data_IF_866949855496
#
_entry.id   IF_866949855496
#
_cell.length_a   1.000
_cell.length_b   1.000
_cell.length_c   1.000
_cell.angle_alpha   90.00
_cell.angle_beta   90.00
_cell.angle_gamma   90.00
#
_symmetry.space_group_name_H-M   'P 1'
#
loop_
_entity.id
_entity.type
_entity.pdbx_description
1 polymer ?
#
# COMPACT_ATOMS: atom_id res chain seq x y z
N UNK A 1 -8.86 -32.86 18.24
CA UNK A 1 -9.65 -31.62 18.27
C UNK A 1 -9.32 -30.55 17.69
N UNK A 2 -10.48 -29.84 17.11
CA UNK A 2 -10.46 -28.77 15.44
C UNK A 2 -9.56 -28.10 16.56
N UNK A 3 -8.88 -26.91 15.84
CA UNK A 3 -7.66 -26.63 15.79
C UNK A 3 -8.56 -24.86 15.31
N UNK A 4 -8.43 -24.00 16.56
CA UNK A 4 -8.87 -22.30 15.88
C UNK A 4 -8.17 -21.58 15.90
N UNK A 5 -8.26 -21.37 14.16
CA UNK A 5 -6.89 -20.36 13.48
C UNK A 5 -7.87 -19.10 13.54
N UNK A 6 -7.51 -18.06 13.70
CA UNK A 6 -8.28 -16.58 13.39
C UNK A 6 -6.81 -16.05 12.55
N UNK A 7 -7.58 -15.13 11.56
CA UNK A 7 -7.07 -14.22 10.66
C UNK A 7 -7.09 -13.42 10.45
N UNK A 8 -6.18 -11.97 10.47
CA UNK A 8 -6.69 -10.47 10.86
C UNK A 8 -6.25 -9.88 9.49
N UNK A 9 -7.33 -9.23 9.12
CA UNK A 9 -7.68 -8.64 7.49
C UNK A 9 -8.74 -9.41 6.69
N UNK A 10 -9.22 -8.91 5.96
CA UNK A 10 -10.13 -9.58 4.68
C UNK A 10 -9.75 -9.22 3.72
N UNK A 11 -8.65 -8.80 3.25
CA UNK A 11 -8.06 -8.16 1.64
C UNK A 11 -7.53 -10.09 1.05
N UNK A 12 -6.63 -9.25 0.11
CA UNK A 12 -5.87 -10.48 -0.67
C UNK A 12 -5.19 -11.29 0.06
N UNK A 13 -4.06 -11.21 1.03
CA UNK A 13 -3.63 -12.49 2.13
C UNK A 13 -5.15 -12.83 3.24
N UNK A 14 -5.46 -12.40 3.77
CA UNK A 14 -6.36 -12.97 4.39
C UNK A 14 -7.37 -13.76 4.25
N UNK A 15 -8.36 -13.33 3.19
CA UNK A 15 -9.26 -13.75 2.16
C UNK A 15 -8.81 -15.01 1.60
N UNK A 16 -7.67 -15.03 1.16
CA UNK A 16 -6.78 -16.40 0.44
C UNK A 16 -6.43 -17.41 1.69
N UNK A 17 -6.04 -16.75 2.33
CA UNK A 17 -5.69 -17.89 3.79
C UNK A 17 -6.77 -18.39 4.24
N UNK A 18 -7.62 -17.83 4.69
CA UNK A 18 -9.01 -18.19 5.29
C UNK A 18 -9.88 -19.49 4.51
N UNK A 19 -9.54 -19.13 2.94
CA UNK A 19 -10.49 -19.63 2.39
C UNK A 19 -9.49 -21.13 2.21
N UNK A 20 -8.65 -21.36 1.84
CA UNK A 20 -7.24 -21.90 1.65
C UNK A 20 -7.40 -22.90 2.75
N UNK A 21 -7.46 -22.65 3.78
CA UNK A 21 -7.35 -23.23 5.50
C UNK A 21 -8.56 -23.82 5.27
N UNK A 22 -9.23 -23.46 4.92
CA UNK A 22 -10.99 -24.03 5.21
C UNK A 22 -10.90 -25.04 3.82
N UNK A 23 -10.78 -24.97 2.81
CA UNK A 23 -10.54 -25.70 1.62
C UNK A 23 -9.78 -26.74 2.13
N UNK A 24 -8.95 -26.92 2.45
CA UNK A 24 -7.62 -27.91 2.60
C UNK A 24 -7.83 -28.76 3.94
N UNK A 25 -8.26 -28.35 5.15
CA UNK A 25 -8.09 -28.52 6.44
C UNK A 25 -9.97 -28.93 7.07
N UNK A 26 -10.90 -28.65 6.29
CA UNK A 26 -11.84 -28.68 6.48
C UNK A 26 -12.45 -28.92 7.71
N UNK A 27 -13.37 -29.82 8.68
CA UNK A 27 -13.56 -29.62 9.96
C UNK A 27 -12.48 -29.75 10.75
N UNK A 28 -11.30 -29.96 10.07
CA UNK A 28 -9.93 -30.31 11.75
C UNK A 28 -9.82 -29.15 11.65
N UNK A 29 -10.58 -27.76 11.67
CA UNK A 29 -10.38 -25.90 11.62
C UNK A 29 -11.68 -25.76 12.21
N UNK A 30 -11.61 -24.64 12.98
CA UNK A 30 -12.46 -23.51 12.76
C UNK A 30 -11.78 -22.51 12.66
N UNK A 31 -11.90 -21.56 11.37
CA UNK A 31 -11.33 -20.49 11.24
C UNK A 31 -12.08 -19.10 11.08
N UNK A 32 -11.90 -18.04 11.54
CA UNK A 32 -12.25 -17.09 12.29
C UNK A 32 -11.80 -15.61 11.81
N UNK A 33 -12.45 -14.83 10.46
CA UNK A 33 -11.38 -13.90 9.61
C UNK A 33 -11.98 -12.72 10.73
N UNK A 34 -11.25 -11.36 11.21
CA UNK A 34 -11.28 -10.47 12.01
C UNK A 34 -10.70 -9.46 11.26
N UNK A 35 -11.76 -8.50 11.35
CA UNK A 35 -11.61 -7.65 10.04
C UNK A 35 -12.19 -6.27 10.01
N UNK A 36 -11.73 -4.99 10.13
CA UNK A 36 -11.96 -3.26 10.78
C UNK A 36 -12.98 -3.02 9.71
N UNK A 37 -13.20 -3.54 7.90
CA UNK A 37 -13.43 -3.44 7.04
C UNK A 37 -14.55 -4.64 6.63
N UNK A 38 -15.58 -4.60 5.87
CA UNK A 38 -16.45 -5.62 5.80
C UNK A 38 -16.73 -5.83 4.49
N UNK A 39 -15.51 -5.38 3.89
CA UNK A 39 -15.51 -5.33 1.83
C UNK A 39 -13.87 -5.54 1.61
N UNK A 40 -13.53 -6.46 0.73
CA UNK A 40 -12.41 -6.47 0.17
C UNK A 40 -12.48 -5.66 -0.73
N UNK A 41 -11.22 -5.48 -1.26
CA UNK A 41 -11.04 -3.70 -1.93
C UNK A 41 -9.42 -4.33 -2.85
N UNK A 42 -9.80 -4.15 -4.27
CA UNK A 42 -8.81 -4.66 -5.41
C UNK A 42 -8.03 -3.42 -5.81
N UNK A 43 -7.27 -2.99 -4.66
CA UNK A 43 -5.90 -2.15 -4.60
C UNK A 43 -5.39 -1.65 -6.12
N UNK A 44 -5.23 -2.76 -6.80
CA UNK A 44 -4.46 -2.63 -8.03
C UNK A 44 -5.47 -1.77 -9.20
N UNK A 45 -6.67 -1.18 -9.00
CA UNK A 45 -7.36 -0.67 -9.49
C UNK A 45 -7.95 0.93 -9.24
N UNK A 46 -7.41 1.47 -7.95
CA UNK A 46 -7.39 2.44 -7.39
C UNK A 46 -7.35 3.67 -8.00
N UNK A 47 -6.10 3.41 -9.08
CA UNK A 47 -5.48 4.12 -9.71
C UNK A 47 -6.29 5.03 -10.55
N UNK A 48 -7.37 4.00 -11.29
CA UNK A 48 -8.57 4.38 -12.01
C UNK A 48 -9.69 5.32 -11.51
N UNK A 49 -9.87 5.36 -10.13
CA UNK A 49 -11.29 6.04 -9.59
C UNK A 49 -10.96 7.39 -10.01
N UNK A 50 -9.66 8.05 -9.69
CA UNK A 50 -9.51 9.47 -9.60
C UNK A 50 -10.21 10.14 -10.75
N UNK A 51 -10.13 9.16 -12.07
CA UNK A 51 -10.26 9.45 -13.55
C UNK A 51 -11.58 9.07 -14.05
N UNK A 52 -12.43 8.50 -12.78
CA UNK A 52 -13.93 7.71 -13.39
C UNK A 52 -13.94 6.61 -13.97
N UNK A 53 -12.75 6.06 -14.54
CA UNK A 53 -12.93 4.80 -15.11
C UNK A 53 -13.02 3.48 -14.34
N UNK A 54 -12.79 3.76 -13.38
CA UNK A 54 -14.24 2.76 -11.69
C UNK A 54 -14.18 3.76 -11.20
N UNK A 55 -15.59 2.89 -10.03
CA UNK A 55 -16.01 3.43 -8.75
C UNK A 55 -16.11 2.07 -8.15
N UNK A 56 -16.29 2.69 -6.91
CA UNK A 56 -16.41 1.85 -5.51
C UNK A 56 -17.08 0.23 -5.50
N UNK A 57 -18.25 0.15 -6.87
CA UNK A 57 -18.81 -1.23 -6.94
C UNK A 57 -17.85 -1.67 -8.09
N UNK A 58 -16.68 -1.07 -8.73
CA UNK A 58 -16.20 -1.94 -9.57
C UNK A 58 -14.91 -2.76 -8.65
N UNK A 59 -14.55 -2.25 -7.63
CA UNK A 59 -13.34 -2.70 -6.81
C UNK A 59 -13.28 -2.99 -5.46
N UNK A 60 -14.94 -2.87 -4.96
CA UNK A 60 -15.17 -3.52 -3.75
C UNK A 60 -16.06 -4.93 -3.78
N UNK A 61 -16.02 -6.05 -3.45
CA UNK A 61 -17.39 -6.89 -2.82
C UNK A 61 -17.22 -7.18 -1.42
N UNK A 62 -18.81 -7.10 -0.46
CA UNK A 62 -18.69 -7.29 0.60
C UNK A 62 -18.07 -9.27 1.06
N UNK A 63 -17.37 -9.04 2.16
CA UNK A 63 -16.85 -9.96 2.28
C UNK A 63 -17.38 -11.25 2.88
N UNK A 64 -18.44 -10.86 3.91
CA UNK A 64 -19.41 -11.75 4.74
C UNK A 64 -20.02 -12.49 3.93
N UNK A 65 -20.78 -12.48 2.60
CA UNK A 65 -21.30 -13.72 2.21
C UNK A 65 -20.17 -14.50 1.90
N UNK A 66 -19.06 -14.39 1.36
CA UNK A 66 -18.41 -15.65 0.94
C UNK A 66 -17.64 -16.33 1.99
N UNK A 67 -17.32 -15.47 2.99
CA UNK A 67 -16.67 -16.34 4.08
C UNK A 67 -18.12 -17.46 4.70
N UNK A 68 -19.35 -17.26 5.05
CA UNK A 68 -20.47 -17.84 5.55
C UNK A 68 -20.85 -19.06 4.65
N UNK A 69 -20.68 -18.71 2.84
CA UNK A 69 -20.78 -19.65 1.83
C UNK A 69 -19.73 -21.09 2.38
N UNK A 70 -18.24 -20.42 3.10
CA UNK A 70 -17.55 -20.81 3.09
C UNK A 70 -17.23 -22.12 4.77
N UNK A 71 -18.27 -21.44 5.55
CA UNK A 71 -18.40 -22.19 7.00
C UNK A 71 -17.03 -21.44 7.88
N UNK A 72 -16.96 -20.11 7.45
CA UNK A 72 -16.06 -19.09 7.82
C UNK A 72 -16.59 -17.83 8.84
N UNK A 73 -16.28 -17.76 10.11
CA UNK A 73 -16.54 -16.94 11.22
C UNK A 73 -15.88 -15.36 10.66
N UNK A 74 -16.78 -14.38 10.74
CA UNK A 74 -16.19 -12.95 10.24
C UNK A 74 -16.46 -12.24 11.12
N UNK A 75 -15.87 -11.00 11.51
CA UNK A 75 -16.09 -10.61 12.98
C UNK A 75 -15.72 -9.04 12.66
N UNK A 76 -16.48 -8.25 12.35
CA UNK A 76 -16.09 -6.93 11.66
C UNK A 76 -15.63 -6.08 13.02
N UNK A 77 -14.70 -6.07 13.39
CA UNK A 77 -13.55 -4.96 14.45
C UNK A 77 -12.30 -5.03 14.18
N UNK A 78 -11.78 -4.05 14.72
CA UNK A 78 -10.06 -3.65 14.48
C UNK A 78 -9.54 -4.32 15.94
N UNK A 79 -8.19 -5.48 14.97
CA UNK A 79 -8.07 -5.96 16.09
C UNK A 79 -6.86 -4.61 17.05
N UNK A 80 -6.81 -4.76 18.13
CA UNK A 80 -6.09 -4.20 18.81
C UNK A 80 -4.47 -4.08 19.71
N UNK A 81 -4.61 -5.29 19.96
CA UNK A 81 -3.24 -6.12 20.85
C UNK A 81 -3.30 -7.51 20.52
N UNK A 82 -2.36 -8.29 20.32
CA UNK A 82 -2.05 -9.87 20.33
C UNK A 82 -1.19 -10.06 21.83
N UNK A 83 -1.85 -11.37 22.39
CA UNK A 83 -1.46 -11.31 23.67
C UNK A 83 -0.79 -13.01 23.30
N UNK A 84 0.37 -13.47 22.56
CA UNK A 84 0.42 -14.12 22.37
C UNK A 84 0.87 -15.70 23.69
N UNK A 85 1.24 -15.31 24.63
CA UNK A 85 1.57 -16.10 25.96
C UNK A 85 0.08 -16.55 26.67
N UNK A 86 -1.26 -15.70 26.17
CA UNK A 86 -2.25 -16.16 26.31
C UNK A 86 -3.45 -16.79 25.09
N UNK A 87 -2.84 -16.55 24.02
CA UNK A 87 -3.34 -17.06 22.70
C UNK A 87 -4.69 -16.43 22.26
N UNK A 88 -5.06 -15.09 22.58
CA UNK A 88 -5.86 -13.66 22.43
C UNK A 88 -5.83 -12.86 21.88
N UNK A 89 -6.40 -12.22 20.62
CA UNK A 89 -6.43 -11.16 19.97
C UNK A 89 -7.39 -10.38 20.88
N UNK A 90 -6.73 -9.21 20.87
CA UNK A 90 -8.28 -8.42 21.74
C UNK A 90 -8.77 -7.32 20.74
N UNK A 91 -9.81 -6.70 20.56
CA UNK A 91 -10.65 -6.10 19.37
C UNK A 91 -11.28 -4.76 19.94
N UNK A 92 -11.03 -4.02 19.30
CA UNK A 92 -11.70 -2.67 19.31
C UNK A 92 -13.04 -2.47 19.86
N UNK A 93 -14.06 -3.50 19.92
CA UNK A 93 -15.29 -3.61 20.14
C UNK A 93 -15.51 -4.37 21.74
N UNK A 94 -14.28 -4.45 22.40
CA UNK A 94 -14.27 -4.87 23.78
C UNK A 94 -13.92 -6.32 23.97
N UNK A 95 -14.33 -7.25 22.97
CA UNK A 95 -14.13 -8.35 23.27
C UNK A 95 -12.99 -8.98 22.78
N UNK A 96 -12.46 -10.37 22.84
CA UNK A 96 -11.60 -10.82 22.54
C UNK A 96 -11.62 -12.22 21.73
N UNK A 97 -10.84 -12.95 20.87
CA UNK A 97 -10.68 -14.11 20.23
C UNK A 97 -9.45 -14.84 20.40
N UNK A 98 -10.09 -16.21 21.15
CA UNK A 98 -8.65 -17.03 21.63
C UNK A 98 -8.22 -17.70 19.79
N UNK A 99 -7.15 -18.28 20.12
CA UNK A 99 -6.35 -19.01 18.57
C UNK A 99 -5.40 -20.20 19.07
N UNK A 100 -5.59 -21.32 18.44
CA UNK A 100 -4.53 -22.14 18.17
C UNK A 100 -3.38 -21.70 17.41
N UNK A 101 -3.75 -21.10 16.47
CA UNK A 101 -3.09 -20.98 15.11
C UNK A 101 -3.66 -19.01 14.92
N UNK A 102 -2.57 -17.87 14.99
CA UNK A 102 -2.88 -17.10 14.23
C UNK A 102 -2.23 -16.65 13.07
N UNK A 103 -3.00 -15.98 12.05
CA UNK A 103 -2.37 -15.71 10.54
C UNK A 103 -3.09 -13.85 10.68
N UNK A 104 -1.96 -13.30 10.49
CA UNK A 104 -1.84 -12.15 10.46
C UNK A 104 -1.71 -11.24 9.05
N UNK A 105 -2.50 -10.96 8.63
CA UNK A 105 -2.76 -10.08 7.22
C UNK A 105 -3.44 -9.08 6.88
N UNK A 106 -3.29 -7.85 7.74
CA UNK A 106 -3.63 -6.76 7.87
C UNK A 106 -3.15 -6.00 7.05
N UNK A 107 -1.94 -5.80 6.11
CA UNK A 107 -1.19 -4.83 5.68
C UNK A 107 -0.70 -3.65 5.72
N UNK A 108 -0.62 -3.00 5.16
CA UNK A 108 -0.04 -1.50 5.66
C UNK A 108 -0.87 -0.66 5.57
N UNK A 109 -0.16 0.76 6.20
CA UNK A 109 -0.83 2.18 6.14
C UNK A 109 0.23 2.93 5.95
N UNK A 110 -0.13 4.07 5.25
CA UNK A 110 0.36 5.30 4.85
C UNK A 110 1.49 6.04 6.08
N UNK A 111 2.55 5.83 6.09
CA UNK A 111 3.39 7.15 6.81
C UNK A 111 3.71 8.92 6.41
N UNK A 112 2.49 9.12 6.83
CA UNK A 112 1.89 10.72 6.24
C UNK A 112 3.04 11.76 7.03
N UNK A 113 3.96 11.06 7.97
CA UNK A 113 4.72 12.11 9.08
C UNK A 113 5.80 11.98 8.58
N UNK A 114 6.32 11.05 7.44
CA UNK A 114 7.80 10.96 6.84
C UNK A 114 8.27 12.02 6.59
N UNK A 115 7.62 12.56 5.66
CA UNK A 115 7.72 14.41 5.28
C UNK A 115 6.64 15.11 5.54
N UNK A 116 6.93 16.52 6.27
CA UNK A 116 6.11 17.64 6.93
C UNK A 116 5.07 18.12 5.65
N UNK A 117 3.67 17.96 6.09
CA UNK A 117 2.50 18.54 5.15
C UNK A 117 1.95 17.71 3.43
N UNK A 118 2.96 16.29 3.91
CA UNK A 118 2.75 15.67 2.86
C UNK A 118 1.36 15.29 1.86
N UNK A 119 0.57 14.68 2.85
CA UNK A 119 -1.06 13.90 2.91
C UNK A 119 -2.39 15.32 3.00
N UNK A 120 -1.46 16.28 3.54
CA UNK A 120 -2.32 17.18 4.16
C UNK A 120 -2.42 18.51 3.16
N UNK A 121 -1.27 18.31 1.89
CA UNK A 121 -1.11 19.18 0.67
C UNK A 121 -1.09 18.06 -0.69
N UNK A 122 -1.23 17.08 -0.30
CA UNK A 122 -1.47 16.23 -1.61
C UNK A 122 -2.53 15.28 -1.96
N UNK A 123 -2.09 14.74 -2.72
CA UNK A 123 -3.15 13.37 -2.88
C UNK A 123 -2.63 12.53 -2.84
N UNK A 124 -2.82 11.06 -2.67
CA UNK A 124 -2.52 9.55 -2.46
C UNK A 124 -4.13 8.40 -3.29
N UNK A 125 -3.15 7.34 -3.48
CA UNK A 125 -4.37 6.25 -4.07
C UNK A 125 -4.59 5.05 -3.55
N UNK A 126 -3.69 5.02 -1.87
CA UNK A 126 -3.70 3.57 -1.19
C UNK A 126 -5.04 3.33 -0.33
N UNK A 127 -5.67 4.10 -0.67
CA UNK A 127 -7.09 3.47 0.09
C UNK A 127 -8.14 4.51 -0.73
N UNK A 128 -9.22 3.64 -0.76
CA UNK A 128 -10.22 3.52 -1.11
C UNK A 128 -10.79 5.51 -1.37
N UNK A 129 -10.78 5.55 -0.06
CA UNK A 129 -11.33 7.14 0.57
C UNK A 129 -10.12 8.13 -0.21
N UNK A 130 -8.76 7.51 -0.05
CA UNK A 130 -7.63 8.56 -0.68
C UNK A 130 -7.91 8.64 -2.70
N UNK A 131 -8.07 7.37 -3.02
CA UNK A 131 -8.67 7.72 -4.55
C UNK A 131 -10.21 8.20 -4.53
N UNK A 132 -10.70 7.99 -4.15
CA UNK A 132 -12.05 8.91 -4.23
C UNK A 132 -11.65 10.70 -3.78
N UNK A 133 -11.22 11.31 -2.81
CA UNK A 133 -11.06 12.39 -2.52
C UNK A 133 -9.81 13.02 -3.52
N UNK A 134 -9.00 11.89 -4.63
CA UNK A 134 -8.09 12.35 -5.08
C UNK A 134 -8.97 12.63 -6.66
N UNK A 135 -10.06 11.53 -6.53
CA UNK A 135 -10.80 12.29 -8.03
C UNK A 135 -11.79 13.29 -7.94
N UNK A 136 -12.26 13.63 -6.31
CA UNK A 136 -12.92 15.09 -6.22
C UNK A 136 -11.98 16.36 -7.13
N UNK A 137 -10.38 15.74 -6.33
CA UNK A 137 -9.46 17.13 -6.95
C UNK A 137 -9.46 17.57 -8.40
N UNK A 138 -9.38 15.88 -9.07
CA UNK A 138 -8.58 15.93 -10.52
C UNK A 138 -10.48 16.61 -11.14
N UNK A 139 -11.14 16.54 -10.74
CA UNK A 139 -12.61 17.13 -11.46
C UNK A 139 -12.14 18.59 -11.01
N UNK A 140 -12.14 19.10 -10.29
CA UNK A 140 -11.52 20.46 -9.46
C UNK A 140 -10.45 20.90 -10.59
N UNK A 141 -9.80 20.38 -10.41
CA UNK A 141 -8.49 20.75 -11.30
C UNK A 141 -8.77 20.84 -13.12
N UNK A 142 -9.72 19.87 -13.58
CA UNK A 142 -9.93 19.85 -15.22
C UNK A 142 -11.10 21.65 -15.16
N UNK A 143 -11.53 22.24 -13.79
CA UNK A 143 -12.24 23.77 -14.61
C UNK A 143 -11.01 24.55 -14.48
N UNK A 144 -10.10 24.47 -13.66
CA UNK A 144 -9.05 25.46 -13.84
C UNK A 144 -7.46 24.67 -13.47
N UNK A 145 -6.85 23.94 -14.59
CA UNK A 145 -5.86 23.56 -14.86
C UNK A 145 -4.68 24.33 -14.65
N UNK A 146 -3.68 23.53 -14.12
CA UNK A 146 -2.37 24.19 -14.12
C UNK A 146 -1.23 23.11 -13.60
N UNK A 147 -0.01 23.54 -13.07
CA UNK A 147 1.14 22.35 -13.26
C UNK A 147 0.66 20.97 -12.59
N UNK A 148 1.14 19.61 -12.92
CA UNK A 148 0.94 18.83 -12.31
C UNK A 148 2.51 18.16 -11.35
N UNK A 149 2.78 17.35 -10.35
CA UNK A 149 3.53 16.57 -9.90
C UNK A 149 2.68 15.21 -8.99
N UNK A 150 3.26 13.95 -10.12
CA UNK A 150 3.33 12.95 -9.64
C UNK A 150 4.80 12.57 -8.88
N UNK A 151 4.62 11.61 -7.57
CA UNK A 151 5.71 12.26 -6.90
C UNK A 151 5.84 10.16 -6.50
N UNK A 152 6.95 9.47 -5.73
CA UNK A 152 7.22 8.62 -5.07
C UNK A 152 8.55 9.42 -4.28
N UNK A 153 8.07 9.40 -2.73
CA UNK A 153 9.03 9.70 -2.10
C UNK A 153 9.83 8.86 -1.53
N UNK A 154 10.75 9.45 -0.68
CA UNK A 154 11.88 8.67 -0.20
C UNK A 154 11.23 7.91 1.09
N UNK A 155 11.75 6.26 0.93
CA UNK A 155 10.66 5.32 1.64
C UNK A 155 9.88 5.12 0.83
N UNK A 156 9.07 5.73 -0.11
CA UNK A 156 7.83 4.86 -1.15
C UNK A 156 8.15 3.69 -1.57
N UNK A 157 7.35 2.60 -1.04
CA UNK A 157 6.88 1.29 -1.12
C UNK A 157 6.55 0.92 -2.49
N UNK A 158 5.55 1.64 -3.20
CA UNK A 158 5.28 1.28 -4.96
C UNK A 158 5.16 1.86 -5.87
N UNK A 159 6.58 1.98 -6.47
CA UNK A 159 7.05 3.44 -7.48
C UNK A 159 6.19 2.57 -8.98
N UNK A 160 6.14 1.60 -9.26
CA UNK A 160 4.93 0.77 -10.44
C UNK A 160 3.63 1.70 -9.96
N UNK A 161 3.24 2.21 -9.01
CA UNK A 161 1.85 2.30 -8.71
C UNK A 161 2.06 4.31 -9.49
N UNK A 162 3.28 4.71 -8.90
CA UNK A 162 3.04 5.81 -9.69
C UNK A 162 3.48 6.09 -10.95
N UNK A 163 4.33 5.52 -11.74
CA UNK A 163 4.96 5.34 -13.29
C UNK A 163 2.64 5.53 -13.44
N UNK A 164 2.31 4.06 -13.23
CA UNK A 164 1.10 4.11 -14.13
C UNK A 164 0.22 4.84 -13.75
N UNK A 165 -0.24 5.60 -12.64
CA UNK A 165 -1.04 7.09 -12.11
C UNK A 165 -0.29 8.14 -13.40
N UNK A 166 1.30 8.33 -13.52
CA UNK A 166 1.65 9.02 -13.99
C UNK A 166 1.14 8.78 -15.92
N UNK A 167 1.75 8.35 -16.20
CA UNK A 167 1.16 7.70 -17.80
C UNK A 167 -0.87 7.74 -17.87
N UNK A 168 -1.30 7.15 -17.08
CA UNK A 168 -2.78 7.24 -17.04
C UNK A 168 -3.28 9.10 -17.25
N UNK A 169 -2.27 9.65 -16.04
CA UNK A 169 -2.19 11.46 -16.12
C UNK A 169 -2.37 11.91 -17.42
N UNK A 170 -1.51 11.87 -17.99
CA UNK A 170 -1.00 12.35 -19.63
C UNK A 170 -1.92 11.78 -20.49
N UNK A 171 -2.55 10.71 -20.11
CA UNK A 171 -3.70 10.35 -21.24
C UNK A 171 -4.96 10.99 -20.64
N UNK A 172 -5.01 11.22 -19.54
CA UNK A 172 -6.37 12.14 -19.18
C UNK A 172 -6.34 13.31 -19.57
N UNK A 173 -5.62 13.79 -19.45
CA UNK A 173 -4.79 15.63 -20.64
C UNK A 173 -4.96 15.39 -21.51
N UNK A 174 -4.52 14.59 -22.30
CA UNK A 174 -4.88 14.17 -23.83
C UNK A 174 -6.19 13.99 -24.05
N UNK A 175 -7.43 13.78 -23.46
CA UNK A 175 -8.67 13.77 -23.64
C UNK A 175 -9.38 14.53 -23.16
N UNK A 176 -8.68 15.44 -22.65
CA UNK A 176 -9.17 16.26 -21.96
C UNK A 176 -8.98 17.70 -23.30
N UNK A 177 -8.17 17.80 -23.86
CA UNK A 177 -7.72 18.05 -25.06
C UNK A 177 -6.61 19.88 -24.19
N UNK A 178 -6.47 19.38 -23.17
CA UNK A 178 -5.19 20.09 -22.34
C UNK A 178 -4.32 19.50 -21.88
N UNK A 179 -3.85 18.95 -22.72
CA UNK A 179 -2.26 18.48 -22.30
C UNK A 179 -0.62 19.28 -22.79
N UNK A 180 -1.08 20.22 -23.92
CA UNK A 180 -0.16 20.79 -24.30
C UNK A 180 0.12 22.06 -22.83
N UNK A 181 -1.24 22.60 -22.05
CA UNK A 181 -1.21 23.72 -21.24
C UNK A 181 -0.94 23.47 -19.84
N UNK A 182 -0.54 22.05 -19.62
CA UNK A 182 -0.29 21.50 -18.34
C UNK A 182 1.79 20.68 -18.47
N UNK A 183 2.28 21.44 -17.11
CA UNK A 183 3.15 20.29 -17.01
C UNK A 183 3.35 19.74 -16.21
N UNK A 184 3.73 18.49 -16.88
CA UNK A 184 3.58 17.64 -15.69
C UNK A 184 5.00 17.02 -15.59
N UNK A 185 4.97 16.47 -14.06
CA UNK A 185 6.68 16.57 -13.64
C UNK A 185 6.39 15.11 -12.84
N UNK A 186 7.66 14.45 -12.87
CA UNK A 186 7.24 13.06 -12.13
C UNK A 186 8.60 13.49 -10.91
N UNK A 187 8.54 13.26 -9.69
CA UNK A 187 9.36 13.47 -8.62
C UNK A 187 9.49 12.18 -8.09
N UNK A 188 11.04 11.73 -7.75
CA UNK A 188 10.94 10.45 -7.27
C UNK A 188 12.50 10.33 -6.49
N UNK A 189 12.37 9.15 -5.33
CA UNK A 189 14.00 8.96 -4.71
C UNK A 189 14.34 8.33 -5.42
N UNK A 190 13.88 7.46 -6.27
CA UNK A 190 14.59 6.61 -6.80
C UNK A 190 16.01 6.80 -7.79
N UNK A 191 17.12 6.22 -7.60
CA UNK A 191 18.37 6.64 -8.51
C UNK A 191 18.47 7.11 -9.82
N UNK A 192 17.76 6.29 -10.52
CA UNK A 192 17.44 6.39 -11.89
C UNK A 192 15.98 5.94 -12.34
N UNK A 193 15.13 6.67 -13.43
CA UNK A 193 13.71 6.03 -13.77
C UNK A 193 14.22 4.26 -13.77
N UNK A 194 12.57 3.90 -13.07
CA UNK A 194 12.63 2.38 -13.08
C UNK A 194 13.45 1.38 -12.36
N UNK A 195 14.20 1.91 -11.46
CA UNK A 195 14.56 1.29 -10.05
C UNK A 195 13.50 0.44 -9.32
N UNK A 196 12.54 0.64 -9.68
CA UNK A 196 11.37 0.40 -8.45
C UNK A 196 11.49 -0.06 -7.15
N UNK A 197 12.97 0.49 -6.73
CA UNK A 197 13.66 -0.13 -5.42
C UNK A 197 14.15 -1.66 -4.99
N UNK A 198 14.16 -2.25 -6.40
CA UNK A 198 14.48 -3.40 -6.83
C UNK A 198 16.14 -3.49 -7.31
N UNK A 199 16.45 -2.71 -7.93
CA UNK A 199 17.59 -2.20 -8.62
C UNK A 199 17.62 -1.74 -10.68
N UNK A 200 15.95 -2.34 -10.71
CA UNK A 200 15.94 -1.48 -12.16
C UNK A 200 15.40 -3.21 -12.77
N UNK A 201 14.95 -2.76 -13.67
CA UNK A 201 14.97 -4.47 -14.71
C UNK A 201 15.67 -3.94 -16.45
N UNK A 202 16.29 -4.65 -16.64
CA UNK A 202 16.76 -5.17 -17.77
C UNK A 202 16.29 -3.86 -18.90
N UNK A 203 17.07 -3.32 -19.37
CA UNK A 203 16.58 -2.06 -20.43
C UNK A 203 15.74 -1.33 -19.46
N UNK A 204 15.53 -1.14 -18.57
CA UNK A 204 13.78 -0.10 -18.18
C UNK A 204 14.19 1.00 -17.92
N UNK A 205 15.25 1.28 -17.84
CA UNK A 205 15.81 3.35 -17.34
C UNK A 205 15.34 4.04 -19.02
N UNK A 206 16.34 2.99 -19.44
CA UNK A 206 15.95 3.75 -21.46
C UNK A 206 14.35 3.53 -22.00
N UNK A 207 13.82 2.78 -21.75
CA UNK A 207 12.42 2.90 -21.98
C UNK A 207 11.44 3.44 -21.25
N UNK A 208 11.83 3.87 -20.11
CA UNK A 208 10.90 4.21 -19.34
C UNK A 208 11.43 5.68 -19.73
N UNK A 209 12.60 6.23 -20.02
CA UNK A 209 13.32 7.91 -20.41
C UNK A 209 12.63 7.72 -22.19
N UNK A 210 12.56 6.84 -22.87
CA UNK A 210 11.74 7.36 -23.86
C UNK A 210 10.52 7.35 -23.51
N UNK A 211 9.26 6.56 -23.11
CA UNK A 211 8.22 6.79 -23.13
C UNK A 211 8.03 8.25 -22.45
N UNK A 212 8.69 8.76 -21.15
CA UNK A 212 8.35 9.82 -20.69
C UNK A 212 8.93 11.22 -21.36
N UNK A 213 9.93 10.92 -22.25
CA UNK A 213 10.43 11.72 -23.28
C UNK A 213 9.26 11.96 -24.34
N UNK A 214 8.81 10.89 -25.39
CA UNK A 214 7.49 11.19 -26.02
C UNK A 214 6.59 11.53 -25.69
N UNK A 215 5.96 11.63 -24.48
CA UNK A 215 4.68 12.14 -23.03
C UNK A 215 5.20 13.29 -22.59
N UNK A 216 6.00 13.99 -23.12
CA UNK A 216 6.65 15.65 -22.56
C UNK A 216 6.58 15.58 -21.53
N UNK A 217 6.99 14.35 -20.55
CA UNK A 217 6.93 14.58 -18.95
C UNK A 217 7.88 14.62 -18.46
N UNK A 218 8.33 15.44 -17.73
CA UNK A 218 9.85 16.23 -16.60
C UNK A 218 9.87 15.06 -15.67
N UNK A 219 10.82 14.53 -15.86
CA UNK A 219 11.59 13.51 -14.96
C UNK A 219 12.24 14.25 -13.72
N UNK A 220 12.40 13.91 -12.35
CA UNK A 220 13.50 14.10 -11.37
C UNK A 220 13.88 13.43 -10.47
N UNK A 221 14.87 12.16 -10.94
CA UNK A 221 15.26 11.19 -10.09
C UNK A 221 16.37 11.63 -9.12
N UNK A 222 16.79 10.77 -7.91
CA UNK A 222 17.55 11.08 -6.57
C UNK A 222 17.16 12.29 -5.78
N UNK A 223 15.47 12.28 -5.34
CA UNK A 223 14.98 13.61 -4.76
C UNK A 223 14.79 13.63 -3.71
N UNK A 224 14.66 13.62 -2.86
CA UNK A 224 14.87 13.79 -1.49
C UNK A 224 13.36 14.89 -0.82
N UNK A 225 12.33 14.95 -0.55
CA UNK A 225 11.54 16.02 -0.40
C UNK A 225 11.74 16.37 1.27
N UNK A 226 12.11 17.89 1.74
CA UNK A 226 11.93 18.19 3.42
C UNK A 226 10.51 18.02 3.42
N UNK A 227 9.61 18.98 2.65
CA UNK A 227 8.48 19.29 3.03
C UNK A 227 7.28 19.59 2.13
N UNK A 228 5.94 19.48 2.08
CA UNK A 228 5.23 19.81 1.12
C UNK A 228 4.49 21.07 1.70
N UNK A 229 4.22 21.82 0.85
CA UNK A 229 3.52 23.63 1.37
C UNK A 229 1.91 23.12 0.46
N UNK A 230 1.25 24.53 0.84
CA UNK A 230 0.01 23.98 -0.46
C UNK A 230 0.38 24.87 -1.79
N UNK A 231 -0.10 23.70 -2.29
CA UNK A 231 0.64 23.97 -4.33
C UNK A 231 2.40 23.76 -4.22
N UNK A 232 2.79 23.33 -3.83
CA UNK A 232 4.43 23.50 -3.55
C UNK A 232 4.78 22.38 -2.43
N UNK A 233 6.18 21.69 -3.61
CA UNK A 233 7.14 20.51 -2.66
C UNK A 233 8.08 21.28 -2.79
N UNK A 234 8.98 20.98 -1.36
CA UNK A 234 10.50 21.23 -1.35
C UNK A 234 11.02 19.94 -1.20
N UNK A 235 12.26 20.19 -1.88
CA UNK A 235 13.36 19.10 -2.13
C UNK A 235 14.07 19.40 -0.72
N UNK A 236 15.35 18.38 -0.04
CA UNK A 236 16.01 18.86 0.67
C UNK A 236 17.34 19.69 0.17
N UNK A 237 17.22 19.54 -0.88
CA UNK A 237 18.20 20.44 -1.81
C UNK A 237 17.75 22.00 -1.78
N UNK A 238 16.93 22.51 -1.40
CA UNK A 238 16.00 23.47 -1.53
C UNK A 238 15.14 23.98 -2.86
N UNK A 239 14.66 22.58 -3.90
CA UNK A 239 14.46 22.72 -5.11
C UNK A 239 12.94 22.88 -4.67
N UNK A 240 12.06 23.65 -5.76
CA UNK A 240 10.72 24.09 -5.30
C UNK A 240 10.15 23.70 -6.78
N UNK A 241 8.78 22.62 -6.26
CA UNK A 241 8.27 22.13 -7.87
C UNK A 241 6.82 22.66 -7.36
N UNK A 242 6.73 23.66 -8.05
CA UNK A 242 5.05 24.07 -7.95
C UNK A 242 3.67 23.75 -8.51
N UNK A 243 2.80 23.26 -7.99
CA UNK A 243 1.43 22.38 -8.68
C UNK A 243 0.35 22.75 -8.57
N UNK A 244 -0.88 22.52 -9.21
CA UNK A 244 -2.18 22.50 -8.72
C UNK A 244 -2.71 21.37 -8.52
N UNK A 245 -2.19 20.50 -8.76
CA UNK A 245 -2.66 18.98 -7.93
C UNK A 245 -1.38 18.10 -8.02
N UNK A 246 -1.53 17.51 -7.29
CA UNK A 246 -0.23 16.37 -7.19
C UNK A 246 -0.81 15.36 -6.18
N UNK A 247 -0.46 13.59 -7.43
CA UNK A 247 -0.42 12.55 -6.51
C UNK A 247 0.90 11.84 -5.85
N UNK A 248 0.90 11.31 -4.70
CA UNK A 248 1.92 11.34 -4.39
C UNK A 248 1.82 9.39 -3.55
N UNK A 249 2.90 8.47 -3.88
CA UNK A 249 2.94 7.67 -3.12
C UNK A 249 4.37 8.02 -1.80
N UNK A 250 3.37 7.40 -0.63
CA UNK A 250 4.17 7.74 0.71
C UNK A 250 4.87 6.54 1.00
N UNK A 251 6.00 6.21 1.92
CA UNK A 251 6.08 5.38 2.47
C UNK A 251 5.16 4.76 3.25
N UNK A 252 5.01 3.44 3.02
CA UNK A 252 4.21 2.54 3.78
C UNK A 252 4.75 1.84 5.06
N UNK A 253 3.80 1.64 6.36
CA UNK A 253 4.44 1.17 7.57
C UNK A 253 3.21 -0.30 7.66
N UNK A 254 3.68 -1.06 8.58
CA UNK A 254 2.49 -2.03 8.98
C UNK A 254 1.72 -1.59 10.19
N UNK A 255 0.74 -2.17 10.34
CA UNK A 255 -0.04 -1.55 11.72
C UNK A 255 0.45 -1.55 12.95
N UNK A 256 0.09 -0.16 13.76
CA UNK A 256 0.83 0.04 14.95
C UNK A 256 0.61 -0.38 15.81
N UNK A 257 -0.95 -1.81 15.93
CA UNK A 257 -0.94 -2.53 17.16
C UNK A 257 0.09 -3.42 17.11
N UNK A 258 0.62 -4.01 16.33
CA UNK A 258 1.67 -5.19 15.93
C UNK A 258 2.77 -4.42 16.77
N UNK A 259 3.14 -3.67 17.37
CA UNK A 259 4.27 -3.43 17.94
C UNK A 259 4.08 -3.28 19.77
N UNK A 260 2.90 -3.38 20.21
CA UNK A 260 2.88 -3.52 21.32
C UNK A 260 3.17 -4.98 21.97
N UNK A 261 3.28 -5.63 20.82
CA UNK A 261 3.48 -7.33 20.94
C UNK A 261 5.27 -7.27 20.97
N UNK A 262 5.90 -7.46 22.13
CA UNK A 262 7.24 -7.35 22.50
C UNK A 262 7.98 -8.12 21.31
N UNK A 263 8.57 -8.05 20.32
CA UNK A 263 9.01 -8.97 19.51
C UNK A 263 8.53 -9.80 18.60
N UNK A 264 7.30 -9.00 18.40
CA UNK A 264 6.31 -9.73 17.14
C UNK A 264 6.58 -8.80 15.58
N UNK A 265 6.96 -7.61 15.78
CA UNK A 265 6.87 -6.58 14.33
C UNK A 265 8.42 -5.74 14.85
N UNK A 266 8.91 -5.33 13.48
CA UNK A 266 10.08 -4.63 13.59
C UNK A 266 9.86 -2.95 14.03
N UNK A 267 11.04 -1.80 14.03
CA UNK A 267 10.12 -0.82 13.85
C UNK A 267 9.58 -0.19 12.96
N UNK A 268 9.14 -0.82 11.85
CA UNK A 268 8.27 -0.15 10.73
C UNK A 268 7.08 -0.91 11.06
N UNK A 269 6.95 -2.14 11.99
CA UNK A 269 5.86 -2.14 12.33
C UNK A 269 5.30 -3.59 11.10
N UNK A 270 6.06 -4.21 10.05
CA UNK A 270 6.09 -5.16 9.57
C UNK A 270 6.69 -6.58 10.82
N UNK A 271 5.57 -7.70 10.66
CA UNK A 271 6.31 -8.72 11.31
C UNK A 271 7.17 -9.44 10.64
N UNK A 272 8.48 -9.46 11.46
CA UNK A 272 9.43 -10.29 11.09
C UNK A 272 8.89 -11.87 11.14
N UNK A 273 9.60 -12.47 10.00
CA UNK A 273 9.51 -14.23 9.56
C UNK A 273 10.45 -14.82 8.84
N UNK A 274 10.22 -16.41 9.91
CA UNK A 274 11.24 -17.02 8.65
C UNK A 274 10.72 -17.46 7.25
N UNK A 275 11.75 -18.36 6.27
CA UNK A 275 10.66 -18.33 4.80
C UNK A 275 9.27 -19.31 5.14
N UNK A 276 9.16 -19.94 6.21
CA UNK A 276 7.99 -20.92 6.15
C UNK A 276 6.67 -19.18 6.63
N UNK A 277 6.68 -18.17 6.36
CA UNK A 277 6.25 -16.91 6.84
C UNK A 277 5.45 -17.08 8.49
N UNK A 278 6.13 -17.99 9.95
CA UNK A 278 5.99 -18.09 11.00
C UNK A 278 6.71 -17.41 11.19
N UNK A 279 6.26 -16.43 12.32
CA UNK A 279 7.09 -15.51 13.37
C UNK A 279 8.34 -15.47 13.69
N UNK A 280 9.01 -15.06 13.82
CA UNK A 280 10.93 -15.41 14.35
C UNK A 280 10.29 -15.86 16.02
N UNK A 281 9.40 -15.45 16.52
CA UNK A 281 9.49 -15.84 17.88
C UNK A 281 8.48 -16.59 18.26
N UNK A 282 7.34 -16.63 17.94
CA UNK A 282 6.41 -17.53 18.32
C UNK A 282 5.88 -18.83 16.94
N UNK A 283 6.22 -20.01 17.01
CA UNK A 283 5.55 -20.79 16.21
C UNK A 283 4.22 -21.11 15.41
N UNK A 284 3.12 -20.83 16.42
CA UNK A 284 1.83 -20.55 16.14
C UNK A 284 1.56 -19.32 15.50
N UNK A 285 2.23 -18.57 15.00
CA UNK A 285 2.15 -16.93 14.83
C UNK A 285 2.88 -17.00 13.27
N UNK A 286 1.69 -16.51 12.40
CA UNK A 286 2.05 -16.22 10.98
C UNK A 286 2.00 -14.84 10.47
N UNK A 287 2.92 -14.61 9.15
CA UNK A 287 2.48 -13.43 8.73
C UNK A 287 2.21 -13.13 7.19
N UNK A 288 1.35 -13.03 6.32
CA UNK A 288 1.20 -13.07 5.01
C UNK A 288 1.14 -11.85 3.96
N UNK A 289 1.53 -11.62 3.48
CA UNK A 289 0.83 -10.41 2.67
C UNK A 289 2.09 -9.20 3.10
N UNK A 290 0.92 -7.76 2.95
CA UNK A 290 2.32 -6.53 3.02
C UNK A 290 2.38 -6.54 4.31
N UNK A 291 1.77 -7.17 5.58
CA UNK A 291 1.96 -7.18 7.28
C UNK A 291 3.00 -7.61 7.41
N UNK A 292 3.96 -9.10 6.41
CA UNK A 292 5.15 -9.76 6.73
C UNK A 292 6.31 -9.10 6.76
N UNK A 293 7.76 -9.33 6.60
CA UNK A 293 8.99 -8.54 6.48
C UNK A 293 9.60 -9.86 5.50
N UNK A 294 9.22 -9.49 4.27
CA UNK A 294 10.47 -10.95 3.44
C UNK A 294 11.07 -9.60 2.80
N UNK A 295 12.26 -10.50 2.80
CA UNK A 295 13.40 -10.01 1.53
C UNK A 295 13.93 -10.49 0.73
N UNK A 296 13.51 -10.19 -0.42
CA UNK A 296 13.69 -11.09 -1.73
C UNK A 296 15.18 -11.34 -1.86
N UNK A 297 15.57 -13.14 -2.02
CA UNK A 297 16.66 -12.85 -1.75
C UNK A 297 17.66 -12.58 -3.10
N UNK A 298 16.91 -11.96 -4.37
CA UNK A 298 17.66 -11.34 -5.24
C UNK A 298 16.95 -9.56 -5.36
N UNK A 299 17.18 -9.24 -4.23
CA UNK A 299 17.10 -7.67 -4.09
C UNK A 299 18.40 -7.04 -4.02
N UNK A 300 18.54 -6.10 -4.63
CA UNK A 300 20.42 -5.78 -4.63
C UNK A 300 19.88 -4.35 -3.45
N UNK A 301 21.04 -4.51 -3.39
CA UNK A 301 21.35 -3.24 -1.77
C UNK A 301 20.84 -2.09 -2.43
N UNK A 302 20.08 -1.05 -1.94
CA UNK A 302 19.36 -0.21 -2.28
C UNK A 302 20.98 0.63 -2.17
N UNK A 303 21.20 1.41 -2.99
CA UNK A 303 21.93 2.75 -2.65
C UNK A 303 22.09 3.62 -1.30
N UNK A 304 23.04 4.07 -0.71
CA UNK A 304 22.93 4.51 0.29
C UNK A 304 21.67 6.42 0.30
N UNK A 305 20.76 6.44 1.05
CA UNK A 305 19.81 7.40 0.71
C UNK A 305 18.42 6.70 0.36
N UNK A 306 18.68 5.99 -0.46
CA UNK A 306 17.28 5.28 -0.55
C UNK A 306 16.81 3.77 0.71
N UNK A 307 15.76 4.09 1.31
CA UNK A 307 15.50 3.13 2.23
C UNK A 307 15.09 1.36 1.23
N UNK A 308 15.67 0.73 2.19
CA UNK A 308 15.37 -0.52 1.53
C UNK A 308 13.83 -0.87 1.69
N UNK A 309 13.13 -0.31 0.48
CA UNK A 309 11.62 -0.90 0.36
C UNK A 309 11.60 -2.52 1.04
N UNK A 310 11.16 -3.00 2.16
CA UNK A 310 10.55 -4.36 1.89
C UNK A 310 9.81 -4.49 1.53
N UNK A 311 9.60 -4.67 -0.04
CA UNK A 311 8.48 -5.40 -0.88
C UNK A 311 8.16 -6.92 -0.43
N UNK A 312 7.37 -6.70 0.74
CA UNK A 312 6.16 -7.99 0.24
C UNK A 312 6.04 -8.31 -0.80
N UNK A 313 7.18 -9.56 -1.20
CA UNK A 313 6.75 -10.18 -2.40
C UNK A 313 5.43 -10.64 -2.44
N UNK A 314 4.08 -9.77 -3.37
CA UNK A 314 3.22 -10.91 -3.77
C UNK A 314 3.98 -12.14 -4.42
N UNK A 315 3.73 -13.05 -3.36
CA UNK A 315 3.76 -14.47 -4.02
C UNK A 315 2.03 -15.13 -3.82
#
# INVERSE_FOLDING_TARGET
MTKKVVVLGANFGGLTAALSLKKDLKSEVEVTVVSDRDYFLFNPSLIWLPFGARNEGNVTFKVAPTFEKAGIEFIQSAATEIKPNQKVVQLANGTSVSYDYLVIATGTRNKPEAVQGLLENTKTITTLQDAESAGRDWRKFLQNPGDIVIAATQGASCFGAAYEFLFNTSYQLKKAGIKKDVKLSYVTSEPFLGHFGIGGLNHGEQLLGMFLKKEKITPYTNVALDHVDQGRMVTTEGTKHDFKYAMVIPPFVGQDFLKKTEGLANASAFVDVRPTYQSLKWDDIYAVGLAAAVTAPWQTPTPVGVPKTGFPTEQ
#
